data_IF_722074965298
#
_entry.id   IF_722074965298
#
_cell.length_a   1.000
_cell.length_b   1.000
_cell.length_c   1.000
_cell.angle_alpha   90.00
_cell.angle_beta   90.00
_cell.angle_gamma   90.00
#
_symmetry.space_group_name_H-M   'P 1'
#
loop_
_entity.id
_entity.type
_entity.pdbx_description
1 polymer ?
#
# COMPACT_ATOMS: atom_id res chain seq x y z
N UNK A 1 25.75 -21.34 3.39
CA UNK A 1 25.19 -21.13 2.38
C UNK A 1 23.78 -20.95 2.80
N UNK A 2 23.11 -19.53 1.93
CA UNK A 2 22.35 -18.72 2.63
C UNK A 2 21.33 -19.35 1.20
N UNK A 3 20.07 -20.15 1.49
CA UNK A 3 19.42 -20.82 0.11
C UNK A 3 18.61 -18.87 0.00
N UNK A 4 18.16 -18.41 -1.02
CA UNK A 4 17.41 -17.56 -1.55
C UNK A 4 16.56 -18.09 -2.23
N UNK A 5 15.22 -17.83 -0.89
CA UNK A 5 13.67 -18.51 -1.38
C UNK A 5 13.29 -17.99 -2.87
N UNK A 6 12.42 -18.69 -3.40
CA UNK A 6 11.87 -18.28 -4.66
C UNK A 6 10.97 -17.10 -4.37
N UNK A 7 10.98 -15.57 -4.92
CA UNK A 7 10.18 -14.88 -4.29
C UNK A 7 8.74 -14.91 -5.82
N UNK A 8 7.97 -15.38 -4.82
CA UNK A 8 6.35 -15.69 -4.64
C UNK A 8 5.66 -14.34 -4.97
N UNK A 9 4.27 -14.62 -5.33
CA UNK A 9 3.70 -13.39 -5.83
C UNK A 9 3.08 -12.61 -4.00
N UNK A 10 3.15 -13.90 -2.96
CA UNK A 10 3.00 -13.32 -1.81
C UNK A 10 3.61 -12.56 -1.01
N UNK A 11 4.73 -12.62 -1.84
CA UNK A 11 6.01 -11.95 -0.86
C UNK A 11 5.74 -10.25 -1.37
N UNK A 12 4.52 -9.83 -2.39
CA UNK A 12 4.52 -8.88 -2.46
C UNK A 12 3.61 -8.16 -1.63
N UNK A 13 2.81 -8.81 -1.18
CA UNK A 13 1.45 -8.50 -0.05
C UNK A 13 2.38 -7.51 0.90
N UNK A 14 1.51 -5.88 0.21
CA UNK A 14 1.75 -4.94 1.93
C UNK A 14 1.20 -5.10 3.40
N UNK A 15 1.95 -5.49 4.27
CA UNK A 15 1.70 -5.77 5.68
C UNK A 15 1.64 -4.16 6.18
N UNK A 16 0.13 -3.70 6.25
CA UNK A 16 0.45 -2.33 6.75
C UNK A 16 0.87 -2.11 8.85
N UNK A 17 0.94 -3.68 9.07
CA UNK A 17 1.65 -3.13 10.23
C UNK A 17 3.19 -3.23 10.79
N UNK A 18 3.80 -3.19 9.52
CA UNK A 18 4.86 -2.28 8.99
C UNK A 18 5.54 -1.02 8.84
N UNK A 19 6.58 -0.13 9.44
CA UNK A 19 6.96 1.10 9.24
C UNK A 19 6.41 1.39 7.70
N UNK A 20 6.23 2.85 7.53
CA UNK A 20 5.57 3.73 5.82
C UNK A 20 7.21 3.44 5.10
N UNK A 21 8.72 3.34 6.07
CA UNK A 21 10.25 3.14 5.57
C UNK A 21 9.96 1.69 4.93
N UNK A 22 9.37 0.82 5.86
CA UNK A 22 9.62 -0.62 5.44
C UNK A 22 8.89 -0.89 4.26
N UNK A 23 7.72 -0.25 4.50
CA UNK A 23 6.64 -0.35 3.24
C UNK A 23 7.25 0.00 1.57
N UNK A 24 7.75 1.43 2.03
CA UNK A 24 8.54 1.97 0.61
C UNK A 24 9.45 1.23 -0.28
N UNK A 25 10.61 0.45 0.90
CA UNK A 25 11.34 -0.49 0.74
C UNK A 25 11.18 -1.84 0.10
N UNK A 26 9.95 -2.46 0.29
CA UNK A 26 9.15 -3.37 -0.01
C UNK A 26 8.21 -2.91 -1.49
N UNK A 27 7.62 -2.00 -1.61
CA UNK A 27 7.44 -1.10 -3.12
C UNK A 27 8.41 -1.18 -3.83
N UNK A 28 9.83 -0.84 -3.26
CA UNK A 28 10.62 -0.11 -4.63
C UNK A 28 11.62 -1.86 -4.85
N UNK A 29 11.37 -2.97 -4.22
CA UNK A 29 12.34 -3.93 -4.15
C UNK A 29 11.55 -4.98 -5.13
N UNK A 30 10.59 -4.92 -4.95
CA UNK A 30 9.07 -5.77 -5.89
C UNK A 30 8.69 -5.29 -7.12
N UNK A 31 9.37 -3.60 -7.55
CA UNK A 31 8.67 -3.07 -8.85
C UNK A 31 10.24 -3.55 -9.53
N UNK A 32 9.40 -3.87 -10.66
CA UNK A 32 8.19 -4.42 -11.52
C UNK A 32 7.56 -5.60 -11.70
N UNK A 33 8.73 -6.50 -11.29
CA UNK A 33 8.10 -7.86 -10.72
C UNK A 33 8.47 -8.36 -9.28
N UNK A 34 8.07 -9.10 -8.32
CA UNK A 34 6.91 -9.53 -9.04
C UNK A 34 5.43 -8.26 -8.13
N UNK A 35 5.85 -7.14 -8.25
CA UNK A 35 4.68 -5.94 -7.75
C UNK A 35 4.46 -6.10 -6.37
N UNK A 36 3.74 -4.89 -5.98
CA UNK A 36 2.95 -5.40 -4.49
C UNK A 36 1.60 -5.00 -4.94
N UNK A 37 1.02 -5.35 -3.90
CA UNK A 37 -0.46 -5.27 -3.49
C UNK A 37 -0.92 -5.37 -2.04
N UNK A 38 -2.17 -4.82 -1.80
CA UNK A 38 -2.95 -4.80 -0.57
C UNK A 38 -4.14 -5.22 -1.47
N UNK A 39 -5.28 -5.89 0.07
CA UNK A 39 -6.68 -5.60 -0.35
C UNK A 39 -7.50 -4.57 0.69
N UNK A 40 -8.75 -4.45 -0.52
CA UNK A 40 -9.52 -3.06 0.23
C UNK A 40 -10.90 -4.39 -0.68
N UNK A 41 -11.88 -3.98 0.67
CA UNK A 41 -13.62 -4.74 0.29
C UNK A 41 -13.12 -5.87 -0.44
N UNK A 42 -12.66 -6.98 -0.24
CA UNK A 42 -12.40 -8.11 -1.00
C UNK A 42 -12.06 -8.00 -2.35
N UNK A 43 -11.08 -6.77 -2.49
CA UNK A 43 -10.84 -6.28 -3.88
C UNK A 43 -8.90 -6.23 -3.13
N UNK A 44 -8.57 -7.17 -4.43
CA UNK A 44 -6.59 -6.90 -4.74
C UNK A 44 -6.65 -5.52 -5.51
N UNK A 45 -6.16 -4.40 -4.77
CA UNK A 45 -5.38 -3.00 -5.08
C UNK A 45 -4.31 -3.20 -5.43
N UNK A 46 -3.20 -3.15 -6.22
CA UNK A 46 -1.62 -3.51 -6.56
C UNK A 46 -1.22 -1.97 -6.41
N UNK A 47 -0.21 -1.69 -5.61
CA UNK A 47 0.44 -0.87 -5.49
C UNK A 47 2.08 -0.72 -6.15
N UNK A 48 1.74 0.56 -6.80
CA UNK A 48 3.12 0.65 -8.26
C UNK A 48 3.81 1.82 -7.88
N UNK A 49 3.74 2.84 -6.77
CA UNK A 49 4.33 3.61 -6.03
C UNK A 49 3.52 4.75 -5.13
N UNK A 50 5.00 4.44 -3.95
CA UNK A 50 4.47 5.17 -2.12
C UNK A 50 5.86 6.05 -2.34
N UNK A 51 5.44 7.04 -1.65
CA UNK A 51 6.20 8.42 -0.43
C UNK A 51 5.99 8.09 0.46
N UNK A 52 6.85 7.57 1.52
CA UNK A 52 7.15 8.09 2.87
C UNK A 52 6.73 9.20 3.33
N UNK A 53 5.72 9.83 4.48
CA UNK A 53 5.36 11.34 4.56
C UNK A 53 6.35 11.10 6.20
N UNK A 54 6.24 12.32 6.42
CA UNK A 54 7.11 12.72 7.79
C UNK A 54 6.19 13.17 8.45
N UNK A 55 4.96 12.65 8.33
CA UNK A 55 3.19 12.56 9.09
C UNK A 55 3.04 11.72 10.13
N UNK A 56 3.15 12.11 11.32
CA UNK A 56 2.68 10.94 12.49
C UNK A 56 1.13 10.68 13.16
N UNK A 57 0.58 9.70 12.82
CA UNK A 57 -0.85 9.30 13.26
C UNK A 57 -0.96 8.35 14.34
N UNK A 58 -1.83 8.61 14.86
CA UNK A 58 -2.61 7.28 15.91
C UNK A 58 -3.31 6.70 15.48
N UNK A 59 -4.02 6.66 14.01
CA UNK A 59 -5.03 5.83 13.35
C UNK A 59 -4.13 4.25 13.27
N UNK A 60 -5.08 3.23 13.02
CA UNK A 60 -4.54 1.77 12.83
C UNK A 60 -3.81 2.07 11.50
N UNK A 61 -3.50 0.66 11.59
CA UNK A 61 -2.58 0.63 10.20
C UNK A 61 -3.63 -0.23 9.00
N UNK A 62 -3.43 0.71 8.12
CA UNK A 62 -4.02 0.56 7.29
C UNK A 62 -5.30 1.42 6.80
N UNK A 63 -5.27 2.59 7.45
CA UNK A 63 -6.09 3.53 7.64
C UNK A 63 -5.91 4.64 6.79
N UNK A 64 -6.43 4.97 6.21
CA UNK A 64 -6.37 6.51 5.08
C UNK A 64 -6.62 7.43 6.03
N UNK A 65 -6.28 8.19 5.88
CA UNK A 65 -6.14 9.61 6.76
C UNK A 65 -6.26 10.86 6.08
N UNK A 66 -6.46 10.74 4.88
CA UNK A 66 -6.23 12.49 3.77
C UNK A 66 -7.06 11.92 2.78
N UNK A 67 -7.78 13.58 2.22
CA UNK A 67 -8.27 13.27 1.31
C UNK A 67 -7.09 12.46 -0.29
N UNK A 68 -5.91 12.30 -0.21
CA UNK A 68 -4.55 11.96 -1.11
C UNK A 68 -4.40 10.97 -0.74
N UNK A 69 -4.62 9.69 -0.52
CA UNK A 69 -4.31 8.46 -0.12
C UNK A 69 -3.13 8.66 0.60
N UNK A 70 -3.02 9.08 2.00
CA UNK A 70 -2.34 9.01 2.80
C UNK A 70 -2.95 7.92 3.78
N UNK A 71 -1.90 6.66 4.62
CA UNK A 71 -2.13 5.87 4.49
C UNK A 71 -1.15 5.64 6.05
N UNK A 72 -2.15 5.10 7.33
CA UNK A 72 -1.66 4.77 8.33
C UNK A 72 -0.61 3.58 8.39
N UNK A 73 0.56 3.60 9.09
CA UNK A 73 1.75 2.26 8.85
C UNK A 73 1.93 2.06 10.47
N UNK A 74 2.64 1.06 10.62
CA UNK A 74 2.87 0.34 11.68
C UNK A 74 4.20 1.75 12.51
N UNK A 75 3.97 1.74 13.96
CA UNK A 75 4.72 2.67 15.26
C UNK A 75 4.38 4.16 14.95
N UNK A 76 2.99 4.52 13.91
CA UNK A 76 2.12 5.57 13.92
C UNK A 76 2.74 6.65 12.73
N UNK A 77 3.81 5.62 11.76
CA UNK A 77 4.42 6.55 10.78
C UNK A 77 3.15 6.32 9.73
N UNK A 78 3.23 7.05 7.78
CA UNK A 78 2.32 7.50 6.97
C UNK A 78 3.22 7.18 6.08
N UNK A 79 2.72 6.68 5.21
CA UNK A 79 2.88 6.23 3.46
C UNK A 79 1.78 6.54 2.69
N UNK A 80 2.52 7.92 1.50
CA UNK A 80 1.25 8.21 0.69
C UNK A 80 1.49 7.24 -0.66
N UNK A 81 0.28 7.03 -0.93
CA UNK A 81 0.31 5.88 -2.12
C UNK A 81 0.20 6.80 -3.05
N UNK A 82 1.26 6.93 -3.93
CA UNK A 82 1.42 7.78 -5.62
C UNK A 82 0.45 7.31 -6.42
N UNK A 83 0.83 5.90 -7.05
CA UNK A 83 0.35 4.92 -7.95
C UNK A 83 -0.04 3.88 -7.35
N UNK A 84 -1.18 3.36 -7.88
CA UNK A 84 -2.20 2.66 -8.09
C UNK A 84 -2.93 1.56 -9.08
N UNK A 85 -3.63 0.73 -8.73
CA UNK A 85 -4.47 -0.23 -9.81
C UNK A 85 -5.35 -1.32 -9.29
N UNK A 86 -6.32 -0.79 -9.45
CA UNK A 86 -7.59 -1.81 -8.82
C UNK A 86 -7.76 -2.52 -10.15
N UNK A 87 -8.56 -3.97 -9.75
CA UNK A 87 -8.61 -5.12 -10.98
C UNK A 87 -10.28 -4.38 -12.17
N UNK A 88 -9.44 -4.82 -13.37
CA UNK A 88 -9.93 -4.46 -14.61
C UNK A 88 -9.24 -3.09 -15.26
N UNK A 89 -8.27 -2.66 -14.18
CA UNK A 89 -8.15 -1.47 -14.95
C UNK A 89 -6.43 -1.16 -15.12
N UNK A 90 -5.80 -0.32 -15.54
CA UNK A 90 -4.37 0.21 -15.56
C UNK A 90 -3.91 0.24 -14.25
N UNK A 91 -2.63 0.38 -14.01
CA UNK A 91 -2.17 1.40 -13.32
C UNK A 91 -2.13 2.89 -13.74
N UNK A 92 -2.55 3.89 -12.70
CA UNK A 92 -2.74 5.25 -12.71
C UNK A 92 -2.48 5.55 -11.47
N UNK A 93 -1.99 7.21 -11.54
CA UNK A 93 -1.46 8.43 -10.32
C UNK A 93 -2.92 8.17 -9.39
N UNK A 94 -2.54 8.34 -8.23
CA UNK A 94 -3.71 8.56 -7.04
C UNK A 94 -4.87 9.45 -7.28
N UNK A 95 -4.67 10.29 -7.56
CA UNK A 95 -5.15 11.90 -8.14
C UNK A 95 -5.96 11.34 -9.69
N UNK A 96 -5.80 10.34 -10.13
CA UNK A 96 -6.32 10.32 -11.52
C UNK A 96 -7.50 9.06 -10.86
N UNK A 97 -7.23 8.16 -10.23
CA UNK A 97 -7.75 7.20 -9.17
C UNK A 97 -9.33 7.48 -8.38
N UNK A 98 -8.67 8.74 -7.41
CA UNK A 98 -9.61 9.61 -6.68
C UNK A 98 -10.88 10.06 -7.72
N UNK A 99 -10.67 10.13 -8.68
CA UNK A 99 -11.32 11.41 -9.57
C UNK A 99 -12.47 10.04 -9.96
N UNK A 100 -12.27 8.99 -9.97
CA UNK A 100 -12.97 7.76 -10.78
C UNK A 100 -13.92 6.85 -9.53
N UNK A 101 -13.13 7.21 -8.57
CA UNK A 101 -13.25 6.67 -6.85
C UNK A 101 -13.41 7.16 -5.63
N UNK A 102 -13.83 7.45 -4.98
CA UNK A 102 -13.82 8.29 -3.60
C UNK A 102 -13.18 7.23 -2.87
N UNK A 103 -12.20 7.66 -1.67
CA UNK A 103 -11.56 6.69 -0.87
C UNK A 103 -11.60 7.90 0.29
N UNK A 104 -12.71 8.13 1.22
CA UNK A 104 -13.02 9.00 2.03
C UNK A 104 -12.02 8.29 3.21
N UNK A 105 -11.82 9.25 4.23
CA UNK A 105 -10.70 9.78 5.10
C UNK A 105 -11.91 8.10 6.47
N UNK A 106 -10.73 7.41 6.82
CA UNK A 106 -10.93 6.41 7.70
C UNK A 106 -11.28 4.92 6.54
N UNK A 107 -11.61 5.03 5.99
CA UNK A 107 -11.03 4.14 4.87
C UNK A 107 -9.86 2.58 5.13
N UNK A 108 -10.14 1.43 5.08
CA UNK A 108 -9.29 1.10 6.36
C UNK A 108 -8.67 -0.34 4.91
N UNK A 109 -7.66 -0.35 4.68
CA UNK A 109 -7.18 -1.32 3.72
C UNK A 109 -7.03 -2.84 4.62
N UNK A 110 -7.29 -3.95 4.39
CA UNK A 110 -7.30 -5.14 4.59
C UNK A 110 -6.28 -5.09 5.91
N UNK A 111 -6.03 -4.92 6.66
CA UNK A 111 -5.12 -5.61 7.76
C UNK A 111 -4.45 -6.68 7.97
N UNK A 112 -3.88 -6.80 6.65
CA UNK A 112 -3.49 -8.46 6.22
C UNK A 112 -4.21 -9.82 7.28
N UNK A 113 -5.23 -10.38 7.17
CA UNK A 113 -5.42 -11.50 7.60
C UNK A 113 -4.51 -12.60 7.96
N UNK A 114 -4.19 -13.27 8.94
CA UNK A 114 -2.89 -14.50 9.39
C UNK A 114 -3.40 -15.96 8.27
#
# INVERSE_FOLDING_TARGET
MTYAARLTREDGRLHWDRTAEQLDRQVRAMTPWPGTFTELAAQTIKIGAVVPEHVTTSAAPGTVIDDRLLVACGDGTTLRITRLQRPGRGMMEADAFLRGQDMPVGTRFDPSRA
#
